data_IF_169219535605
#
_entry.id   IF_169219535605
#
_cell.length_a   1.000
_cell.length_b   1.000
_cell.length_c   1.000
_cell.angle_alpha   90.00
_cell.angle_beta   90.00
_cell.angle_gamma   90.00
#
_symmetry.space_group_name_H-M   'P 1'
#
loop_
_entity.id
_entity.type
_entity.pdbx_description
1 polymer ?
#
# COMPACT_ATOMS: atom_id res chain seq x y z
N UNK A 1 -14.39 21.67 -10.87
CA UNK A 1 -12.96 22.90 -11.07
C UNK A 1 -12.30 21.96 -10.34
N UNK A 2 -11.10 22.52 -11.00
CA UNK A 2 -9.48 22.18 -10.66
C UNK A 2 -9.16 22.90 -9.02
N UNK A 3 -9.72 23.70 -8.88
CA UNK A 3 -9.42 24.34 -7.74
C UNK A 3 -9.96 23.37 -6.41
N UNK A 4 -11.37 22.89 -6.59
CA UNK A 4 -12.41 22.28 -5.53
C UNK A 4 -11.56 20.77 -5.64
N UNK A 5 -10.94 20.14 -6.82
CA UNK A 5 -10.81 19.20 -6.53
C UNK A 5 -9.26 18.63 -5.69
N UNK A 6 -8.34 20.32 -5.92
CA UNK A 6 -7.31 20.26 -5.22
C UNK A 6 -7.49 20.19 -3.44
N UNK A 7 -9.15 20.81 -3.00
CA UNK A 7 -9.20 20.58 -1.70
C UNK A 7 -9.60 19.50 -1.09
N UNK A 8 -10.33 18.41 -2.09
CA UNK A 8 -10.72 17.21 -2.35
C UNK A 8 -9.83 15.96 -1.83
N UNK A 9 -8.52 16.10 -2.17
CA UNK A 9 -7.36 15.61 -2.10
C UNK A 9 -6.03 15.91 -0.99
N UNK A 10 -5.80 15.23 -0.15
CA UNK A 10 -5.39 16.12 0.90
C UNK A 10 -3.47 16.04 0.54
N UNK A 11 -2.60 16.82 1.00
CA UNK A 11 -1.56 17.15 0.01
C UNK A 11 -0.62 15.53 0.55
N UNK A 12 -0.98 15.32 1.94
CA UNK A 12 -0.06 13.90 2.29
C UNK A 12 -0.43 12.63 1.72
N UNK A 13 -1.80 12.69 0.98
CA UNK A 13 -1.71 11.47 -0.09
C UNK A 13 -1.28 11.73 -1.06
N UNK A 14 -1.11 13.07 -1.67
CA UNK A 14 -0.51 13.15 -2.70
C UNK A 14 1.01 12.73 -2.74
N UNK A 15 1.76 13.00 -1.58
CA UNK A 15 2.73 13.16 -1.31
C UNK A 15 3.57 11.83 -1.24
N UNK A 16 2.48 10.64 -0.47
CA UNK A 16 2.83 9.33 -0.42
C UNK A 16 2.65 8.45 -1.65
N UNK A 17 1.89 9.25 -2.89
CA UNK A 17 1.78 7.96 -4.15
C UNK A 17 2.91 8.98 -4.63
N UNK A 18 3.19 10.21 -4.68
CA UNK A 18 4.80 10.24 -5.42
C UNK A 18 5.70 9.96 -4.98
N UNK A 19 6.29 9.30 -3.58
CA UNK A 19 7.34 8.54 -3.11
C UNK A 19 7.32 7.13 -3.61
N UNK A 20 8.13 6.95 -4.30
CA UNK A 20 8.70 5.66 -5.38
C UNK A 20 9.95 4.96 -5.23
N UNK A 21 10.36 5.28 -3.54
CA UNK A 21 11.15 4.48 -2.87
C UNK A 21 11.64 2.93 -2.80
N UNK A 22 10.32 2.62 -2.70
CA UNK A 22 10.50 1.11 -2.75
C UNK A 22 9.33 0.25 -3.66
N UNK A 23 9.16 1.47 -4.70
CA UNK A 23 8.52 0.98 -6.64
C UNK A 23 9.66 0.04 -7.03
N UNK A 24 9.48 -1.07 -7.65
CA UNK A 24 10.28 -1.48 -8.16
C UNK A 24 10.47 -3.20 -8.02
N UNK A 25 9.99 -4.25 -8.32
CA UNK A 25 10.42 -5.59 -8.07
C UNK A 25 11.57 -5.95 -8.13
N UNK A 26 12.39 -6.70 -7.51
CA UNK A 26 13.66 -7.36 -7.57
C UNK A 26 13.39 -8.32 -8.05
N UNK A 27 12.77 -9.58 -8.37
CA UNK A 27 12.47 -10.95 -8.42
C UNK A 27 13.50 -11.96 -7.84
N UNK A 28 13.38 -11.66 -6.66
CA UNK A 28 14.43 -12.87 -5.12
C UNK A 28 13.57 -13.33 -4.85
N UNK A 29 12.33 -12.60 -4.25
CA UNK A 29 12.01 -13.67 -3.31
C UNK A 29 11.14 -14.54 -3.53
N UNK A 30 10.66 -15.81 -2.56
CA UNK A 30 8.97 -16.74 -2.75
C UNK A 30 7.88 -16.05 -2.55
N UNK A 31 8.19 -14.72 -1.26
CA UNK A 31 7.25 -14.22 -0.94
C UNK A 31 6.72 -13.32 -1.63
N UNK A 32 5.82 -13.36 -2.68
CA UNK A 32 5.29 -12.80 -4.22
C UNK A 32 4.08 -12.89 -4.39
N UNK A 33 2.92 -11.74 -4.55
CA UNK A 33 1.78 -11.60 -4.83
C UNK A 33 1.35 -11.00 -5.94
N UNK A 34 0.36 -10.96 -6.83
CA UNK A 34 -0.61 -10.50 -7.49
C UNK A 34 -1.81 -10.07 -6.64
N UNK A 35 -2.50 -9.07 -6.70
CA UNK A 35 -3.70 -8.75 -6.58
C UNK A 35 -4.86 -7.84 -6.98
N UNK A 36 -5.68 -7.86 -7.31
CA UNK A 36 -6.52 -7.13 -8.42
C UNK A 36 -7.64 -6.50 -7.47
N UNK A 37 -8.37 -5.98 -7.91
CA UNK A 37 -9.67 -5.11 -7.44
C UNK A 37 -10.21 -5.40 -8.68
N UNK A 38 -10.79 -6.07 -8.68
CA UNK A 38 -12.07 -6.13 -10.18
C UNK A 38 -13.18 -4.98 -10.23
N UNK A 39 -13.61 -3.92 -9.48
CA UNK A 39 -14.14 -3.41 -9.24
C UNK A 39 -13.70 -1.93 -9.53
N UNK A 40 -12.59 -1.29 -9.76
CA UNK A 40 -11.84 -0.64 -10.23
C UNK A 40 -10.75 -0.73 -11.15
N UNK A 41 -10.63 -2.08 -11.64
CA UNK A 41 -9.27 -2.56 -12.17
C UNK A 41 -7.82 -2.38 -11.83
N UNK A 42 -7.72 -1.49 -10.54
CA UNK A 42 -6.40 -1.53 -9.71
C UNK A 42 -5.82 -2.85 -9.62
N UNK A 43 -4.26 -2.88 -10.35
CA UNK A 43 -3.24 -3.99 -9.67
C UNK A 43 -2.17 -3.95 -8.95
N UNK A 44 -2.22 -4.37 -8.09
CA UNK A 44 -0.59 -4.72 -7.36
C UNK A 44 0.32 -5.53 -7.63
N UNK A 45 1.54 -5.95 -7.70
CA UNK A 45 2.29 -6.99 -7.51
C UNK A 45 3.18 -6.65 -6.53
N UNK A 46 3.60 -7.51 -5.31
CA UNK A 46 4.50 -7.18 -4.04
C UNK A 46 5.45 -8.27 -3.59
N UNK A 47 6.30 -8.16 -3.52
CA UNK A 47 7.41 -8.88 -3.19
C UNK A 47 7.83 -8.48 -1.51
N UNK A 48 8.06 -9.30 -0.79
CA UNK A 48 8.55 -9.04 0.45
C UNK A 48 10.12 -10.31 0.74
N UNK A 49 10.56 -9.79 1.42
CA UNK A 49 12.34 -10.03 2.10
C UNK A 49 12.12 -10.18 3.56
N UNK A 50 11.88 -11.73 3.63
CA UNK A 50 11.16 -11.80 4.82
C UNK A 50 12.63 -12.67 5.64
N UNK A 51 13.25 -12.45 7.05
CA UNK A 51 14.57 -12.96 7.60
C UNK A 51 13.91 -12.61 9.24
N UNK A 52 13.96 -13.87 9.91
CA UNK A 52 13.53 -14.31 11.27
C UNK A 52 12.68 -13.87 11.78
N UNK A 53 11.46 -14.39 10.47
CA UNK A 53 10.09 -14.02 10.98
C UNK A 53 9.67 -12.67 10.76
N UNK A 54 10.68 -11.42 10.39
CA UNK A 54 10.46 -10.05 10.02
C UNK A 54 10.42 -10.24 8.56
N UNK A 55 9.92 -8.89 8.50
CA UNK A 55 9.38 -8.40 6.88
C UNK A 55 10.66 -7.32 6.98
N UNK A 56 11.93 -7.73 6.05
CA UNK A 56 13.14 -6.51 5.80
C UNK A 56 12.45 -5.42 4.72
N UNK A 57 12.15 -5.87 3.80
CA UNK A 57 11.80 -5.04 2.77
C UNK A 57 10.44 -5.73 2.12
N UNK A 58 9.76 -4.35 1.31
CA UNK A 58 8.79 -4.65 0.98
C UNK A 58 9.11 -4.10 -0.38
N UNK A 59 8.81 -4.57 -1.85
CA UNK A 59 8.88 -4.04 -2.96
C UNK A 59 7.85 -4.21 -3.53
N UNK A 60 7.36 -3.05 -4.63
CA UNK A 60 6.00 -3.06 -5.21
C UNK A 60 5.72 -2.73 -6.72
N UNK A 61 4.52 -3.10 -7.76
CA UNK A 61 4.71 -2.34 -8.67
C UNK A 61 3.03 -2.27 -9.13
N UNK A 62 2.75 -0.90 -9.15
CA UNK A 62 1.13 -1.01 -9.61
C UNK A 62 0.77 -0.37 -10.63
N UNK A 63 -0.27 -0.33 -11.29
CA UNK A 63 -0.90 0.41 -12.31
C UNK A 63 -2.72 0.26 -11.17
N UNK A 64 -2.85 1.70 -10.67
CA UNK A 64 -3.71 1.76 -9.50
C UNK A 64 -3.94 3.56 -9.13
N UNK A 65 -5.23 3.53 -8.77
CA UNK A 65 -5.70 4.93 -8.73
C UNK A 65 -4.45 5.51 -7.71
N UNK A 66 -4.47 7.12 -6.98
CA UNK A 66 -3.83 7.35 -6.49
C UNK A 66 -3.74 7.12 -5.13
N UNK A 67 -4.87 6.80 -4.69
CA UNK A 67 -5.31 6.07 -3.12
C UNK A 67 -4.57 4.46 -2.56
N UNK A 68 -4.24 3.86 -3.58
CA UNK A 68 -3.14 2.53 -3.95
C UNK A 68 -1.88 2.82 -4.17
N UNK A 69 -1.92 3.78 -4.29
CA UNK A 69 -0.01 3.89 -4.74
C UNK A 69 0.18 4.68 -3.73
N UNK A 70 -0.84 5.72 -3.05
CA UNK A 70 -0.43 6.03 -1.58
C UNK A 70 -0.22 5.15 -0.44
N UNK A 71 -1.08 4.26 -0.75
CA UNK A 71 -1.55 2.77 0.51
C UNK A 71 0.10 1.92 0.43
N UNK A 72 0.27 2.00 -0.94
CA UNK A 72 1.84 0.93 -0.91
C UNK A 72 2.79 1.45 -0.99
N UNK A 73 2.65 2.79 -0.75
CA UNK A 73 4.15 3.88 -0.53
C UNK A 73 3.95 3.39 1.14
N UNK A 74 3.50 3.92 1.69
CA UNK A 74 3.02 4.44 3.44
C UNK A 74 2.99 2.57 4.01
N UNK A 75 2.51 1.45 3.47
CA UNK A 75 3.08 0.20 4.30
C UNK A 75 4.63 -0.26 3.49
N UNK A 76 4.84 0.01 2.54
CA UNK A 76 5.97 -0.57 2.19
C UNK A 76 7.57 0.09 3.33
N UNK A 77 6.86 1.49 3.42
CA UNK A 77 7.74 2.00 4.89
C UNK A 77 7.73 1.73 5.66
N UNK A 78 6.22 1.28 6.23
CA UNK A 78 5.95 1.09 7.67
C UNK A 78 6.28 -0.25 8.28
N UNK A 79 6.60 -1.59 7.63
CA UNK A 79 6.36 -3.13 7.49
C UNK A 79 7.84 -3.11 7.55
N UNK A 80 8.77 -2.42 7.19
CA UNK A 80 10.22 -2.79 7.71
C UNK A 80 10.25 -3.23 9.37
N UNK A 81 11.10 -4.35 9.57
CA UNK A 81 11.30 -4.85 11.02
C UNK A 81 10.13 -5.29 11.52
N UNK A 82 9.15 -5.63 10.87
CA UNK A 82 7.64 -5.94 11.58
C UNK A 82 7.62 -7.35 11.22
N UNK A 83 7.61 -8.09 12.44
CA UNK A 83 6.56 -9.23 12.92
C UNK A 83 5.95 -9.71 11.59
N UNK A 84 5.95 -10.91 10.95
CA UNK A 84 5.19 -11.26 10.11
C UNK A 84 3.90 -11.49 10.78
N UNK A 85 3.33 -12.02 11.94
CA UNK A 85 1.87 -11.79 12.69
C UNK A 85 1.70 -10.65 13.43
N UNK A 86 2.51 -9.48 13.11
CA UNK A 86 2.04 -8.18 13.15
C UNK A 86 1.83 -7.39 12.66
N UNK A 87 1.55 -7.45 11.17
CA UNK A 87 1.31 -7.05 9.88
C UNK A 87 -0.09 -6.29 10.00
N UNK A 88 -1.10 -6.54 10.59
CA UNK A 88 -1.93 -6.40 11.02
C UNK A 88 -2.48 -5.30 11.75
N UNK A 89 -1.46 -4.56 12.85
CA UNK A 89 -1.16 -3.24 13.22
C UNK A 89 -0.93 -2.12 12.51
N UNK A 90 -0.14 -2.43 11.49
CA UNK A 90 0.13 -1.51 10.62
C UNK A 90 -0.78 -0.98 9.81
N UNK A 91 -1.98 -1.40 9.83
CA UNK A 91 -3.27 -0.93 8.65
C UNK A 91 -3.81 -0.13 9.90
N UNK A 92 -4.24 -0.51 11.20
CA UNK A 92 -4.78 -0.05 12.23
C UNK A 92 -3.96 1.11 12.95
N UNK A 93 -2.55 1.39 12.19
CA UNK A 93 -2.31 2.63 12.86
C UNK A 93 -2.70 3.98 12.94
N UNK A 94 -2.20 4.95 13.55
CA UNK A 94 -2.58 6.62 13.02
C UNK A 94 -2.04 6.90 11.92
N UNK A 95 -1.13 6.41 11.07
CA UNK A 95 -0.37 6.30 9.93
C UNK A 95 -1.36 6.38 8.81
N UNK A 96 -2.23 5.18 8.99
CA UNK A 96 -3.15 5.01 8.13
C UNK A 96 -4.54 5.91 8.32
N UNK A 97 -4.17 6.85 9.38
CA UNK A 97 -5.66 7.45 9.49
C UNK A 97 -6.26 8.19 8.21
N UNK A 98 -5.01 9.29 7.71
CA UNK A 98 -4.91 9.49 6.80
C UNK A 98 -5.78 9.14 5.08
N UNK A 99 -5.49 7.95 4.68
CA UNK A 99 -6.00 7.12 3.70
C UNK A 99 -7.59 6.44 3.90
N UNK A 100 -7.71 5.99 5.35
CA UNK A 100 -9.09 5.23 6.13
C UNK A 100 -10.36 6.22 6.51
N UNK A 101 -10.02 7.96 6.28
CA UNK A 101 -10.64 8.57 6.42
C UNK A 101 -11.89 8.66 5.97
N UNK A 102 -13.31 8.93 6.59
CA UNK A 102 -14.56 8.37 6.32
C UNK A 102 -14.51 9.00 4.68
N UNK A 103 -13.86 10.45 4.63
CA UNK A 103 -14.52 11.47 3.43
C UNK A 103 -13.81 10.63 2.05
N UNK A 104 -13.25 9.42 2.63
CA UNK A 104 -13.12 8.30 1.03
C UNK A 104 -13.17 7.03 1.08
N UNK A 105 -14.31 7.19 2.06
CA UNK A 105 -15.38 5.59 1.97
C UNK A 105 -15.01 5.34 0.71
N UNK A 106 -15.40 6.01 -0.45
CA UNK A 106 -15.82 5.26 -1.64
C UNK A 106 -14.10 4.88 -2.03
N UNK A 107 -12.82 5.01 -1.65
CA UNK A 107 -11.67 4.24 -1.93
C UNK A 107 -11.70 3.53 -0.98
N UNK A 108 -11.90 2.92 -0.13
CA UNK A 108 -11.78 2.03 0.87
C UNK A 108 -10.46 0.51 0.54
N UNK A 109 -11.22 0.08 -0.41
CA UNK A 109 -10.59 -1.32 -1.29
C UNK A 109 -9.66 -0.76 -2.28
N UNK A 110 -9.54 0.35 -2.72
CA UNK A 110 -8.15 0.51 -3.20
C UNK A 110 -6.99 0.88 -1.88
N UNK A 111 -7.56 1.32 -0.85
CA UNK A 111 -6.16 1.78 -0.17
C UNK A 111 -6.17 0.15 0.91
N UNK A 112 -7.08 -0.54 0.79
CA UNK A 112 -6.87 -1.83 1.11
C UNK A 112 -5.98 -3.11 0.43
N UNK A 113 -5.60 -2.95 -1.13
CA UNK A 113 -5.44 -3.41 -1.54
C UNK A 113 -4.02 -4.21 -1.58
N UNK A 114 -2.73 -3.26 -1.30
CA UNK A 114 -1.68 -3.83 -1.16
C UNK A 114 -1.57 -4.30 0.21
N UNK A 115 -2.67 -3.76 1.19
CA UNK A 115 -2.35 -4.72 2.51
C UNK A 115 -3.12 -6.20 2.18
N UNK A 116 -3.80 -6.19 0.79
CA UNK A 116 -4.44 -7.95 1.25
C UNK A 116 -3.37 -8.27 0.24
N UNK A 117 -2.63 -7.62 -0.23
CA UNK A 117 -1.40 -8.42 -1.30
C UNK A 117 -0.43 -8.84 -0.46
N UNK A 118 -0.12 -7.95 0.42
CA UNK A 118 1.31 -8.37 1.33
C UNK A 118 0.56 -10.02 2.36
N UNK A 119 -0.71 -10.01 2.84
CA UNK A 119 -1.39 -11.10 3.23
C UNK A 119 -0.68 -12.48 2.55
N UNK A 120 -1.67 -11.92 0.81
CA UNK A 120 -1.52 -13.05 0.33
C UNK A 120 0.16 -13.78 -0.21
N UNK A 121 1.03 -12.83 0.08
CA UNK A 121 2.31 -12.85 -0.20
C UNK A 121 2.60 -14.10 0.71
N UNK A 122 2.25 -13.91 1.80
CA UNK A 122 2.77 -14.65 3.11
C UNK A 122 1.80 -15.85 3.06
#
# INVERSE_FOLDING_TARGET
>A
NFIMRKKIINQKILNLASDTSNFGLKYKSKYFASHKNKKCGDKIKVELEIKNNKVKKMYYETESCIFCQASASLLSKNIQNTFVENIDKIITSKRFKVLLDKKYLSRKDCVMLPYQAVKKAL
#
